data_IF_985920259180
#
_entry.id   IF_985920259180
#
_cell.length_a   1.000
_cell.length_b   1.000
_cell.length_c   1.000
_cell.angle_alpha   90.00
_cell.angle_beta   90.00
_cell.angle_gamma   90.00
#
_symmetry.space_group_name_H-M   'P 1'
#
loop_
_entity.id
_entity.type
_entity.pdbx_description
1 polymer ?
#
# COMPACT_ATOMS: atom_id res chain seq x y z
N UNK A 1 -8.65 -7.72 -15.92
CA UNK A 1 -9.09 -8.43 -15.04
C UNK A 1 -9.90 -8.27 -14.26
N UNK A 2 -11.06 -8.27 -13.62
CA UNK A 2 -11.03 -8.31 -12.38
C UNK A 2 -11.16 -9.13 -11.62
N UNK A 3 -9.94 -8.99 -10.09
CA UNK A 3 -9.86 -10.82 -9.77
C UNK A 3 -10.55 -10.33 -8.33
N UNK A 4 -11.65 -10.71 -7.74
CA UNK A 4 -12.64 -11.20 -7.11
C UNK A 4 -11.15 -11.88 -5.53
N UNK A 5 -11.12 -11.56 -4.64
CA UNK A 5 -9.98 -11.95 -3.79
C UNK A 5 -10.93 -12.56 -2.48
N UNK A 6 -12.34 -11.97 -2.42
CA UNK A 6 -13.22 -12.01 -1.13
C UNK A 6 -13.74 -13.60 -1.44
N UNK A 7 -14.37 -13.85 -2.27
CA UNK A 7 -14.84 -15.16 -2.75
C UNK A 7 -13.99 -16.30 -2.65
N UNK A 8 -12.55 -16.00 -2.83
CA UNK A 8 -11.70 -17.01 -3.32
C UNK A 8 -11.24 -17.06 -1.80
N UNK A 9 -11.22 -15.87 -0.82
CA UNK A 9 -10.80 -16.19 0.57
C UNK A 9 -11.70 -17.00 1.30
N UNK A 10 -12.88 -16.44 1.43
CA UNK A 10 -14.34 -17.08 1.87
C UNK A 10 -13.85 -19.18 1.37
N UNK A 11 -14.15 -19.30 0.21
CA UNK A 11 -13.80 -20.56 0.03
C UNK A 11 -12.50 -21.35 0.31
N UNK A 12 -11.36 -20.63 0.85
CA UNK A 12 -9.78 -21.05 1.34
C UNK A 12 -10.41 -21.28 3.17
N UNK A 13 -11.04 -20.51 3.34
CA UNK A 13 -11.68 -21.00 4.72
C UNK A 13 -12.21 -22.37 5.07
N UNK A 14 -12.55 -23.21 4.42
CA UNK A 14 -13.59 -24.28 4.51
C UNK A 14 -12.13 -25.11 3.73
N UNK A 15 -11.12 -25.08 3.59
CA UNK A 15 -10.12 -26.08 3.21
C UNK A 15 -9.84 -26.83 4.39
N UNK A 16 -9.96 -27.98 4.46
CA UNK A 16 -9.79 -29.06 6.06
C UNK A 16 -7.97 -28.72 6.50
N UNK A 17 -7.20 -28.67 5.76
CA UNK A 17 -5.97 -27.51 6.33
C UNK A 17 -6.01 -26.72 6.57
N UNK A 18 -7.04 -25.60 6.35
CA UNK A 18 -6.91 -23.99 6.78
C UNK A 18 -7.73 -23.74 8.28
N UNK A 19 -8.48 -25.19 8.14
CA UNK A 19 -9.87 -25.14 9.67
C UNK A 19 -9.03 -25.64 10.46
N UNK A 20 -8.20 -26.86 10.35
CA UNK A 20 -7.03 -27.46 10.91
C UNK A 20 -6.38 -26.42 11.69
N UNK A 21 -5.13 -25.84 10.70
CA UNK A 21 -4.61 -24.63 11.35
C UNK A 21 -5.00 -23.45 12.36
N UNK A 22 -6.43 -23.11 11.79
CA UNK A 22 -7.32 -22.07 12.48
C UNK A 22 -7.22 -22.72 13.42
N UNK A 23 -7.66 -23.54 14.17
CA UNK A 23 -8.13 -24.11 15.20
C UNK A 23 -7.15 -24.66 16.33
N UNK A 24 -6.03 -24.84 15.72
CA UNK A 24 -5.16 -25.91 16.64
C UNK A 24 -3.63 -24.83 16.54
N UNK A 25 -3.54 -23.93 15.77
CA UNK A 25 -2.14 -23.22 15.82
C UNK A 25 -2.58 -21.09 15.92
N UNK A 26 -1.77 -20.90 16.52
CA UNK A 26 -1.78 -19.04 15.88
C UNK A 26 -2.22 -18.49 14.28
N UNK A 27 -2.41 -19.71 13.09
CA UNK A 27 -2.85 -19.21 11.93
C UNK A 27 -4.37 -19.06 12.00
N UNK A 28 -4.60 -17.79 11.51
CA UNK A 28 -5.77 -16.70 11.31
C UNK A 28 -6.26 -16.34 9.58
N UNK A 29 -7.39 -15.64 9.95
CA UNK A 29 -8.18 -14.54 8.86
C UNK A 29 -6.66 -14.07 8.17
N UNK A 30 -6.20 -13.65 8.79
CA UNK A 30 -4.96 -12.95 7.92
C UNK A 30 -3.92 -13.98 6.81
N UNK A 31 -3.60 -14.53 7.97
CA UNK A 31 -2.58 -16.03 7.01
C UNK A 31 -3.86 -16.98 6.42
N UNK A 32 -4.74 -16.96 5.79
CA UNK A 32 -6.13 -17.66 4.91
C UNK A 32 -5.95 -16.46 3.92
N UNK A 33 -5.89 -15.22 3.82
CA UNK A 33 -5.96 -13.95 2.66
C UNK A 33 -4.36 -13.85 2.31
N UNK A 34 -3.50 -14.29 2.84
CA UNK A 34 -1.71 -14.12 2.31
C UNK A 34 -1.73 -15.21 1.94
N UNK A 35 -2.56 -16.52 1.94
CA UNK A 35 -2.55 -17.37 1.01
C UNK A 35 -3.34 -17.42 -0.20
N UNK A 36 -4.64 -16.80 -0.26
CA UNK A 36 -5.24 -16.23 -1.61
C UNK A 36 -4.77 -15.25 -2.03
N UNK A 37 -3.25 -14.69 -1.58
CA UNK A 37 -2.84 -13.59 -2.83
C UNK A 37 -1.77 -14.55 -2.92
N UNK A 38 -0.88 -15.37 -2.35
CA UNK A 38 0.15 -16.47 -3.09
C UNK A 38 -0.62 -16.94 -3.87
N UNK A 39 -2.09 -17.64 -4.27
CA UNK A 39 -2.18 -19.00 -4.72
C UNK A 39 -3.00 -18.16 -6.00
N UNK A 40 -2.97 -16.66 -6.36
CA UNK A 40 -4.11 -16.02 -7.56
C UNK A 40 -3.63 -14.84 -7.65
N UNK A 41 -2.29 -13.90 -6.78
CA UNK A 41 -1.84 -12.85 -7.24
C UNK A 41 -1.40 -12.74 -8.64
N UNK A 42 -0.57 -13.98 -8.84
CA UNK A 42 0.75 -14.03 -9.77
C UNK A 42 -0.18 -14.98 -10.97
N UNK A 43 0.14 -14.48 -12.44
CA UNK A 43 -0.63 -15.22 -13.68
C UNK A 43 0.19 -16.35 -14.00
N UNK A 44 0.02 -16.96 -12.74
CA UNK A 44 0.54 -18.89 -13.05
C UNK A 44 0.13 -19.84 -13.63
N UNK A 45 0.16 -19.99 -15.01
CA UNK A 45 -0.08 -20.80 -15.60
C UNK A 45 0.51 -21.86 -15.33
N UNK A 46 -0.21 -22.75 -14.11
CA UNK A 46 -0.08 -24.12 -13.87
C UNK A 46 -0.24 -25.49 -15.22
N UNK A 47 1.12 -25.52 -16.07
CA UNK A 47 0.49 -26.50 -16.80
C UNK A 47 0.79 -28.80 -16.15
N UNK A 48 -0.66 -29.49 -16.54
CA UNK A 48 -0.21 -30.63 -15.92
C UNK A 48 -1.91 -30.82 -14.92
N UNK A 49 -1.19 -32.01 -13.56
CA UNK A 49 -2.31 -31.59 -12.49
C UNK A 49 -2.15 -31.29 -11.30
N UNK A 50 -1.28 -30.23 -11.68
CA UNK A 50 -0.97 -29.34 -10.42
C UNK A 50 -1.45 -28.16 -10.97
N UNK A 51 -2.87 -28.08 -11.21
CA UNK A 51 -3.94 -26.90 -11.05
C UNK A 51 -4.75 -26.55 -10.12
N UNK A 52 -4.01 -27.28 -8.67
CA UNK A 52 -4.41 -26.96 -6.94
C UNK A 52 -3.37 -26.30 -6.30
N UNK A 53 -2.66 -25.62 -6.57
CA UNK A 53 -1.53 -24.60 -5.97
C UNK A 53 -0.99 -23.45 -6.73
N UNK A 54 -0.99 -22.48 -6.50
CA UNK A 54 -0.76 -21.09 -6.75
C UNK A 54 1.36 -21.80 -6.21
N UNK A 55 1.45 -20.39 -6.71
CA UNK A 55 2.79 -20.33 -6.45
C UNK A 55 2.92 -18.87 -5.82
N UNK A 56 3.77 -19.21 -4.35
CA UNK A 56 3.94 -18.27 -3.41
C UNK A 56 5.37 -18.23 -4.43
N UNK A 57 5.75 -16.89 -4.64
CA UNK A 57 6.48 -16.34 -5.49
C UNK A 57 7.15 -14.99 -4.02
N UNK A 58 8.58 -15.25 -3.63
CA UNK A 58 9.42 -14.73 -2.77
C UNK A 58 9.88 -13.44 -3.07
N UNK A 59 10.16 -12.41 -2.45
CA UNK A 59 10.83 -10.79 -2.99
C UNK A 59 11.81 -11.28 -3.84
N UNK A 60 12.92 -12.27 -3.24
CA UNK A 60 14.21 -12.80 -3.85
C UNK A 60 14.10 -13.02 -5.58
N UNK A 61 12.99 -13.54 -6.13
CA UNK A 61 12.35 -14.08 -6.87
C UNK A 61 11.58 -12.50 -7.78
N UNK A 62 11.92 -11.67 -7.34
CA UNK A 62 11.75 -10.12 -8.63
C UNK A 62 13.13 -9.75 -9.04
N UNK A 63 12.67 -10.06 -10.22
CA UNK A 63 13.95 -9.95 -11.41
C UNK A 63 14.75 -8.56 -11.18
N UNK A 64 15.86 -8.52 -11.10
CA UNK A 64 17.08 -7.59 -10.65
C UNK A 64 16.66 -6.50 -11.78
N UNK A 65 15.81 -6.38 -12.60
CA UNK A 65 15.87 -5.50 -13.92
C UNK A 65 14.67 -4.94 -13.39
N UNK A 66 13.69 -5.10 -12.28
CA UNK A 66 13.09 -4.70 -11.80
C UNK A 66 12.79 -3.63 -11.05
N UNK A 67 11.79 -2.36 -10.66
CA UNK A 67 12.08 -1.05 -9.85
C UNK A 67 11.93 -2.17 -8.84
N UNK A 68 13.04 -1.65 -7.55
CA UNK A 68 12.75 -1.65 -6.35
C UNK A 68 11.47 -1.34 -5.75
N UNK A 69 11.14 -2.59 -4.92
CA UNK A 69 9.75 -2.80 -4.81
C UNK A 69 10.18 -2.53 -3.11
N UNK A 70 8.79 -1.50 -2.13
CA UNK A 70 9.07 -1.62 -0.91
C UNK A 70 6.99 -1.74 -0.37
N UNK A 71 7.29 -2.30 0.05
CA UNK A 71 6.09 -2.26 0.93
C UNK A 71 5.87 -1.71 2.53
N UNK A 72 5.05 -1.15 3.08
CA UNK A 72 5.61 -0.83 3.99
C UNK A 72 4.38 -1.00 4.98
N UNK A 73 4.40 -1.02 6.56
CA UNK A 73 3.52 -1.66 7.46
C UNK A 73 3.61 -0.91 8.96
N UNK A 74 2.48 -0.76 9.80
CA UNK A 74 2.77 -0.26 10.77
C UNK A 74 3.32 -0.92 11.86
N UNK A 75 4.20 -1.00 12.57
CA UNK A 75 4.59 -1.99 14.02
C UNK A 75 3.22 -1.93 15.24
N UNK A 76 3.40 -3.29 15.48
CA UNK A 76 2.10 -3.66 16.90
C UNK A 76 2.86 -4.36 17.55
N UNK A 77 3.58 -4.36 17.40
CA UNK A 77 4.71 -4.94 19.00
C UNK A 77 4.82 -3.95 20.08
N UNK A 78 4.39 -3.96 21.38
CA UNK A 78 4.77 -3.29 22.19
C UNK A 78 6.13 -2.86 22.98
N UNK A 79 7.30 -4.40 22.37
CA UNK A 79 8.48 -4.14 22.89
C UNK A 79 9.73 -2.99 22.10
N UNK A 80 10.33 -3.03 22.90
CA UNK A 80 11.77 -1.99 21.97
C UNK A 80 11.12 -0.51 21.95
N UNK A 81 9.97 -0.09 21.80
CA UNK A 81 9.25 1.24 21.73
C UNK A 81 8.93 1.05 20.29
N UNK A 82 8.77 -0.13 19.60
CA UNK A 82 8.58 0.09 18.07
C UNK A 82 7.37 0.30 17.46
N UNK A 83 5.86 0.41 18.69
CA UNK A 83 4.49 0.26 18.56
C UNK A 83 4.43 1.63 17.95
N UNK A 84 3.59 1.43 17.05
CA UNK A 84 3.22 2.92 15.91
C UNK A 84 4.05 3.39 15.01
N UNK A 85 5.70 2.77 15.39
CA UNK A 85 6.66 2.83 14.03
C UNK A 85 6.50 2.17 12.58
N UNK A 86 7.10 2.64 11.95
CA UNK A 86 7.08 1.91 10.27
C UNK A 86 8.29 0.99 10.09
N UNK A 87 7.86 -0.01 9.46
CA UNK A 87 8.23 -1.30 9.43
C UNK A 87 7.63 -1.52 8.39
N UNK A 88 9.33 -1.40 6.77
CA UNK A 88 9.10 -1.77 5.93
C UNK A 88 9.48 -2.93 5.43
N UNK A 89 9.07 -4.28 4.58
CA UNK A 89 9.67 -4.91 3.76
C UNK A 89 10.92 -4.97 2.73
N UNK A 90 12.23 -4.44 3.70
CA UNK A 90 13.42 -3.76 2.61
C UNK A 90 14.05 -4.90 3.94
N UNK A 91 15.54 -4.78 2.75
CA UNK A 91 16.65 -5.74 3.71
C UNK A 91 16.92 -4.83 5.06
N UNK A 92 16.82 -3.52 4.90
CA UNK A 92 17.78 -2.64 6.01
C UNK A 92 16.70 -3.08 7.56
N UNK A 93 15.57 -3.23 7.03
CA UNK A 93 14.45 -3.87 8.58
C UNK A 93 14.47 -4.77 9.27
N UNK A 94 14.55 -5.83 7.86
CA UNK A 94 14.83 -6.85 8.29
C UNK A 94 16.07 -7.68 9.06
N UNK A 95 17.01 -6.92 8.55
CA UNK A 95 18.01 -7.31 9.14
C UNK A 95 17.96 -6.72 10.31
N UNK A 96 17.96 -5.25 10.50
CA UNK A 96 17.95 -4.50 11.99
C UNK A 96 16.53 -4.85 12.79
N UNK A 97 15.51 -5.45 12.31
CA UNK A 97 14.63 -5.56 13.35
C UNK A 97 14.04 -7.19 13.41
N UNK A 98 14.51 -7.96 12.50
CA UNK A 98 14.39 -9.41 12.56
C UNK A 98 15.70 -10.42 12.82
N UNK A 99 16.53 -10.34 12.33
CA UNK A 99 17.89 -10.33 11.91
C UNK A 99 17.27 -11.64 10.24
N UNK A 100 16.61 -11.53 9.76
CA UNK A 100 16.13 -12.35 9.31
C UNK A 100 17.02 -11.97 7.39
N UNK A 101 16.52 -13.06 6.53
CA UNK A 101 16.62 -12.55 4.46
C UNK A 101 15.57 -12.08 4.32
N UNK A 102 15.35 -10.83 3.59
CA UNK A 102 14.55 -10.25 2.84
C UNK A 102 13.91 -11.64 1.74
N UNK A 103 14.97 -11.59 1.47
CA UNK A 103 15.44 -12.50 0.13
C UNK A 103 14.26 -13.61 0.00
N UNK A 104 14.05 -14.41 0.93
CA UNK A 104 13.70 -15.61 1.40
C UNK A 104 11.78 -15.39 1.67
N UNK A 105 11.80 -14.07 2.19
CA UNK A 105 10.27 -13.88 2.59
C UNK A 105 9.29 -13.76 1.53
N UNK A 106 7.98 -14.19 1.54
CA UNK A 106 6.66 -14.09 1.17
C UNK A 106 6.56 -12.80 0.50
N UNK A 107 6.07 -12.20 -0.94
CA UNK A 107 5.84 -11.26 -1.12
C UNK A 107 3.87 -11.64 -0.94
N UNK A 108 3.36 -12.37 -0.94
CA UNK A 108 2.27 -12.15 -0.69
C UNK A 108 1.73 -11.90 0.60
N UNK A 109 2.68 -12.12 1.28
CA UNK A 109 2.48 -12.19 3.30
C UNK A 109 2.66 -10.75 3.25
N UNK A 110 3.99 -10.12 2.40
CA UNK A 110 4.12 -8.61 2.96
C UNK A 110 3.31 -7.78 1.94
N UNK A 111 2.46 -8.16 1.14
CA UNK A 111 1.29 -7.13 0.36
C UNK A 111 0.13 -7.41 1.63
N UNK A 112 -0.49 -8.69 2.28
CA UNK A 112 -1.11 -8.82 3.12
C UNK A 112 -0.65 -8.09 4.33
N UNK A 113 0.88 -8.14 4.81
CA UNK A 113 1.04 -7.54 5.86
C UNK A 113 0.35 -5.96 5.87
N UNK A 114 1.05 -5.16 4.79
CA UNK A 114 1.10 -3.92 4.43
C UNK A 114 -0.95 -3.68 3.98
N UNK A 115 -1.78 -4.25 3.83
CA UNK A 115 -3.18 -4.15 3.75
C UNK A 115 -4.09 -4.85 5.16
N UNK A 116 -3.30 -5.05 5.92
CA UNK A 116 -3.71 -5.73 7.34
C UNK A 116 -4.65 -5.06 8.29
N UNK A 117 -5.77 -3.88 7.75
CA UNK A 117 -6.25 -3.04 8.47
C UNK A 117 -7.11 -3.68 9.74
N UNK A 118 -7.11 -2.97 10.63
CA UNK A 118 -6.98 -3.86 11.88
C UNK A 118 -8.52 -4.13 12.52
N UNK A 119 -9.60 -3.14 11.51
CA UNK A 119 -10.89 -3.53 11.95
C UNK A 119 -11.26 -5.05 10.53
N UNK A 120 -10.70 -5.43 9.75
CA UNK A 120 -10.68 -6.13 8.92
C UNK A 120 -10.14 -7.54 9.04
N UNK A 121 -8.62 -7.33 9.36
CA UNK A 121 -7.71 -8.12 9.52
C UNK A 121 -7.07 -8.14 11.03
N UNK A 122 -6.20 -9.53 11.27
CA UNK A 122 -5.80 -9.29 12.63
C UNK A 122 -4.21 -9.00 11.88
N UNK A 123 -3.32 -8.61 12.78
CA UNK A 123 -2.02 -8.25 12.76
C UNK A 123 -1.02 -9.39 11.66
N UNK A 124 -0.09 -8.64 11.00
CA UNK A 124 0.70 -9.91 10.26
C UNK A 124 1.80 -10.38 11.53
N UNK A 125 1.94 -11.72 11.79
CA UNK A 125 2.82 -12.04 12.99
C UNK A 125 4.19 -12.50 11.43
N UNK A 126 5.46 -11.87 11.73
CA UNK A 126 6.77 -12.28 11.46
C UNK A 126 7.75 -13.01 12.73
N UNK A 127 8.47 -14.07 12.17
CA UNK A 127 9.35 -14.58 12.99
C UNK A 127 10.77 -13.66 13.64
N UNK A 128 10.94 -13.38 14.65
CA UNK A 128 12.32 -12.70 15.12
C UNK A 128 12.87 -13.41 15.67
N UNK A 129 14.25 -13.45 14.63
CA UNK A 129 15.67 -14.22 14.99
C UNK A 129 16.55 -13.65 15.93
N UNK A 130 16.46 -12.21 15.85
CA UNK A 130 17.64 -11.54 17.36
C UNK A 130 17.76 -11.84 18.63
N UNK A 131 16.61 -12.57 18.75
CA UNK A 131 17.34 -13.06 20.29
C UNK A 131 17.25 -15.02 20.19
N UNK A 132 18.53 -14.93 20.59
CA UNK A 132 18.85 -16.83 20.61
C UNK A 132 18.62 -17.37 21.96
N UNK A 133 17.82 -16.80 22.55
CA UNK A 133 17.28 -17.72 23.80
C UNK A 133 16.35 -19.09 23.83
N UNK A 134 16.27 -19.65 22.78
CA UNK A 134 15.64 -20.47 22.26
C UNK A 134 13.52 -20.18 22.29
N UNK A 135 13.80 -19.72 22.65
CA UNK A 135 12.82 -19.05 22.53
C UNK A 135 11.84 -18.30 21.42
N UNK A 136 11.17 -18.39 20.62
CA UNK A 136 10.69 -17.90 19.84
C UNK A 136 9.80 -16.46 19.94
N UNK A 137 10.69 -15.31 19.15
CA UNK A 137 10.34 -14.27 19.05
C UNK A 137 9.66 -13.60 18.00
N UNK A 138 8.65 -12.73 18.32
CA UNK A 138 7.89 -12.56 17.45
C UNK A 138 7.88 -10.69 17.07
N UNK A 139 7.30 -10.04 15.92
CA UNK A 139 6.95 -8.80 15.52
C UNK A 139 5.77 -8.93 14.26
N UNK A 140 4.55 -8.29 15.39
CA UNK A 140 3.18 -7.90 14.87
C UNK A 140 2.90 -6.64 13.73
N UNK A 141 2.35 -6.94 12.99
CA UNK A 141 2.43 -5.23 12.10
C UNK A 141 1.01 -5.73 11.55
N UNK A 142 0.10 -4.28 11.43
CA UNK A 142 -0.55 -4.00 11.21
C UNK A 142 -0.87 -3.10 9.23
N UNK A 143 -1.64 -2.66 8.77
CA UNK A 143 -2.15 -2.70 7.82
C UNK A 143 -0.69 -0.85 7.94
N UNK A 144 0.14 -0.15 6.42
CA UNK A 144 1.02 0.68 6.73
C UNK A 144 -0.05 2.07 6.60
N UNK A 145 -1.39 2.12 6.59
CA UNK A 145 -2.10 3.31 6.68
C UNK A 145 -1.98 3.83 7.67
N UNK A 146 -1.63 3.50 9.20
CA UNK A 146 -1.48 3.94 10.42
C UNK A 146 -0.17 4.90 10.41
N UNK A 147 0.56 4.75 9.51
CA UNK A 147 2.08 5.50 9.72
C UNK A 147 2.32 6.56 8.17
N UNK A 148 1.95 5.42 7.53
CA UNK A 148 2.66 5.71 6.10
C UNK A 148 1.44 5.50 4.93
N UNK A 149 0.64 5.67 4.39
CA UNK A 149 -0.61 5.06 3.75
C UNK A 149 -0.29 5.55 2.05
N UNK A 150 0.81 6.24 2.26
CA UNK A 150 0.63 7.34 0.66
C UNK A 150 2.71 7.06 0.73
N UNK A 151 3.35 6.07 1.41
CA UNK A 151 4.37 5.47 0.95
C UNK A 151 5.45 6.89 0.90
N UNK A 152 5.23 7.56 1.31
CA UNK A 152 5.84 9.11 1.27
C UNK A 152 6.86 8.86 2.02
N UNK A 153 6.61 8.80 3.29
CA UNK A 153 7.80 8.19 4.73
C UNK A 153 8.98 7.72 4.14
N UNK A 154 8.54 6.34 3.41
CA UNK A 154 9.24 5.54 2.87
C UNK A 154 10.70 6.03 1.49
N UNK A 155 9.92 7.00 0.97
CA UNK A 155 10.32 7.73 0.22
C UNK A 155 11.45 9.17 0.69
N UNK A 156 11.04 9.30 1.86
CA UNK A 156 11.82 10.00 2.80
C UNK A 156 13.01 9.42 3.44
N UNK A 157 12.70 8.11 3.66
CA UNK A 157 14.03 7.60 4.45
C UNK A 157 15.08 7.10 3.16
N UNK A 158 14.57 6.81 2.01
CA UNK A 158 15.25 7.23 0.80
C UNK A 158 16.57 8.69 0.79
N UNK A 159 15.47 9.42 0.49
CA UNK A 159 16.41 10.58 0.47
C UNK A 159 17.61 10.88 1.64
N UNK A 160 16.98 10.54 2.91
CA UNK A 160 17.57 10.49 4.00
C UNK A 160 18.95 9.66 4.18
N UNK A 161 18.78 8.45 3.77
CA UNK A 161 19.93 7.93 3.66
C UNK A 161 20.96 7.85 2.42
N UNK A 162 20.12 8.78 1.10
CA UNK A 162 21.61 9.16 0.03
C UNK A 162 22.04 10.19 0.66
N UNK A 163 21.80 11.02 1.51
CA UNK A 163 22.23 12.46 2.07
C UNK A 163 23.33 11.81 2.98
N UNK A 164 22.58 10.76 3.72
CA UNK A 164 23.82 10.37 5.09
C UNK A 164 25.23 9.78 4.35
N UNK A 165 25.05 9.28 2.88
CA UNK A 165 26.15 8.81 2.55
C UNK A 165 26.64 9.41 1.39
N UNK A 166 26.35 10.85 1.60
CA UNK A 166 26.79 11.58 0.62
C UNK A 166 26.70 11.60 -0.97
N UNK A 167 25.21 10.23 -1.41
CA UNK A 167 24.86 10.47 -2.56
C UNK A 167 24.43 10.98 -3.28
N UNK A 168 25.27 11.75 -4.25
CA UNK A 168 24.16 12.80 -5.53
C UNK A 168 23.69 12.43 -6.24
N UNK A 169 22.27 12.81 -6.71
CA UNK A 169 21.89 12.39 -7.32
C UNK A 169 21.58 13.89 -8.67
N UNK A 170 21.40 13.73 -9.75
CA UNK A 170 21.18 14.65 -10.80
C UNK A 170 19.62 14.61 -11.19
N UNK A 171 18.58 13.68 -11.02
CA UNK A 171 17.35 14.43 -11.00
C UNK A 171 16.14 13.28 -10.05
N UNK A 172 15.10 13.99 -9.69
CA UNK A 172 14.59 13.18 -8.74
C UNK A 172 13.06 13.54 -9.25
N UNK A 173 12.34 12.30 -9.85
CA UNK A 173 10.81 12.69 -9.84
C UNK A 173 9.97 11.75 -8.75
N UNK A 174 9.27 12.37 -8.39
CA UNK A 174 7.72 11.24 -7.70
C UNK A 174 6.88 11.96 -7.88
N UNK A 175 6.13 10.56 -7.91
CA UNK A 175 4.66 10.33 -8.79
C UNK A 175 3.96 9.95 -7.48
N UNK A 176 2.93 10.55 -6.68
CA UNK A 176 2.22 9.34 -5.99
C UNK A 176 0.89 9.51 -6.95
N UNK A 177 0.60 8.33 -6.76
CA UNK A 177 -0.81 7.83 -7.31
C UNK A 177 -1.37 7.95 -6.33
N UNK A 178 -2.70 8.86 -5.99
CA UNK A 178 -3.54 8.91 -4.64
C UNK A 178 -4.74 8.27 -4.87
N UNK A 179 -5.44 7.44 -4.65
CA UNK A 179 -6.63 6.91 -4.69
C UNK A 179 -7.68 7.28 -3.89
N UNK A 180 -7.43 7.86 -2.98
CA UNK A 180 -8.08 8.55 -1.55
C UNK A 180 -9.42 9.31 -2.39
N UNK A 181 -10.87 9.13 -1.62
CA UNK A 181 -11.71 9.30 -2.24
C UNK A 181 -12.54 9.48 -0.76
N UNK A 182 -13.72 10.54 -1.50
CA UNK A 182 -14.14 11.93 -0.18
C UNK A 182 -15.10 10.83 0.60
N UNK A 183 -14.80 10.43 1.81
CA UNK A 183 -16.02 9.93 2.92
C UNK A 183 -17.09 10.78 3.02
N UNK A 184 -18.42 9.84 2.17
CA UNK A 184 -19.90 10.80 1.88
C UNK A 184 -20.23 11.34 2.97
N UNK A 185 -19.79 10.49 4.49
CA UNK A 185 -20.24 11.15 5.75
C UNK A 185 -21.72 9.95 6.05
N UNK A 186 -22.10 10.36 7.06
CA UNK A 186 -23.34 10.08 7.35
C UNK A 186 -24.75 11.14 7.29
N UNK A 187 -25.34 10.53 6.38
CA UNK A 187 -26.33 11.79 5.90
C UNK A 187 -27.31 12.14 7.39
N UNK A 188 -27.35 13.41 7.68
CA UNK A 188 -28.09 13.99 8.35
C UNK A 188 -29.47 13.45 9.19
N UNK A 189 -29.91 12.99 8.11
CA UNK A 189 -31.50 12.15 8.23
C UNK A 189 -31.19 10.92 8.72
N UNK A 190 -30.02 10.26 8.93
CA UNK A 190 -30.07 8.29 9.57
C UNK A 190 -29.67 8.57 11.14
N UNK A 191 -30.98 8.41 11.96
CA UNK A 191 -30.88 8.22 13.25
C UNK A 191 -30.18 7.03 13.61
N UNK A 192 -30.15 5.81 12.53
CA UNK A 192 -29.01 4.58 13.27
C UNK A 192 -28.40 4.05 11.69
N UNK A 193 -27.26 4.70 11.42
CA UNK A 193 -26.35 4.36 10.18
C UNK A 193 -25.61 2.80 10.68
N UNK A 194 -26.41 2.07 10.97
CA UNK A 194 -25.81 0.65 11.73
C UNK A 194 -25.90 -0.46 10.26
N UNK A 195 -25.38 -1.01 9.61
CA UNK A 195 -25.47 -2.04 8.72
C UNK A 195 -25.51 -3.67 9.28
N UNK A 196 -25.92 -4.84 7.96
CA UNK A 196 -26.35 -5.90 8.38
C UNK A 196 -24.61 -6.53 9.60
N UNK A 197 -23.79 -5.92 8.66
CA UNK A 197 -22.46 -6.60 9.20
C UNK A 197 -21.66 -5.70 10.57
N UNK A 198 -22.48 -4.88 11.16
CA UNK A 198 -21.87 -4.47 12.60
C UNK A 198 -22.07 -4.90 13.60
N UNK A 199 -22.43 -6.11 13.49
CA UNK A 199 -22.36 -7.25 13.98
C UNK A 199 -21.57 -7.73 14.66
N UNK A 200 -20.38 -7.03 12.92
CA UNK A 200 -18.79 -7.99 13.63
C UNK A 200 -17.77 -7.16 13.14
N UNK A 201 -18.39 -5.61 13.19
CA UNK A 201 -17.25 -4.52 12.83
C UNK A 201 -17.88 -3.28 13.11
N UNK A 202 -17.53 -2.48 14.57
CA UNK A 202 -18.09 -1.22 14.71
C UNK A 202 -18.16 -0.25 13.61
N UNK A 203 -18.65 0.44 13.08
CA UNK A 203 -19.14 1.00 11.72
C UNK A 203 -18.74 2.24 12.22
N UNK A 204 -18.61 2.42 13.54
CA UNK A 204 -17.98 4.13 14.41
C UNK A 204 -16.44 3.97 14.48
N UNK A 205 -16.08 2.93 14.67
CA UNK A 205 -14.45 2.70 14.70
C UNK A 205 -13.80 2.85 13.08
N UNK A 206 -14.93 2.15 12.39
CA UNK A 206 -14.31 2.45 10.80
C UNK A 206 -13.57 4.46 10.47
N UNK A 207 -15.05 4.78 10.73
CA UNK A 207 -15.26 6.16 10.66
C UNK A 207 -14.36 6.92 11.07
N UNK A 208 -14.33 6.85 12.36
CA UNK A 208 -12.98 7.75 13.11
C UNK A 208 -11.63 7.41 12.43
N UNK A 209 -11.40 6.07 12.32
CA UNK A 209 -10.06 5.69 11.85
C UNK A 209 -9.62 5.85 10.31
N UNK A 210 -10.92 6.03 9.62
CA UNK A 210 -10.86 6.84 8.16
C UNK A 210 -10.70 8.17 8.61
N UNK A 211 -11.40 9.44 9.05
CA UNK A 211 -11.18 10.39 9.31
C UNK A 211 -9.08 10.57 9.69
N UNK A 212 -9.20 9.60 10.80
CA UNK A 212 -7.61 9.97 11.23
C UNK A 212 -6.61 10.12 10.25
N UNK A 213 -7.08 8.78 9.65
CA UNK A 213 -6.29 8.30 8.09
C UNK A 213 -6.38 9.89 7.19
N UNK A 214 -7.29 9.87 7.40
CA UNK A 214 -7.33 11.13 6.45
C UNK A 214 -6.16 12.89 6.54
N UNK A 215 -6.80 12.95 7.46
CA UNK A 215 -5.85 14.02 8.69
C UNK A 215 -4.40 13.68 8.76
N UNK A 216 -3.96 12.13 8.91
CA UNK A 216 -2.25 12.00 8.95
C UNK A 216 -2.29 12.00 6.84
N UNK A 217 -3.11 11.95 6.67
CA UNK A 217 -2.83 11.82 5.19
C UNK A 217 -2.21 12.67 4.54
N UNK A 218 -3.06 14.05 4.71
CA UNK A 218 -2.94 15.71 4.36
C UNK A 218 -1.29 16.07 5.16
N UNK A 219 -1.20 15.66 6.28
CA UNK A 219 -0.33 15.92 7.11
C UNK A 219 1.52 15.53 6.25
N UNK A 220 1.02 13.85 5.83
CA UNK A 220 2.32 13.34 5.74
C UNK A 220 2.20 13.99 4.29
N UNK A 221 1.51 14.62 3.36
CA UNK A 221 1.86 14.99 1.97
C UNK A 221 2.26 16.40 2.31
N UNK A 222 1.80 17.71 3.46
CA UNK A 222 2.08 18.76 3.76
C UNK A 222 4.30 19.03 3.75
N UNK A 223 4.06 17.82 4.73
CA UNK A 223 5.37 17.51 5.48
C UNK A 223 6.40 17.41 4.59
N UNK A 224 5.93 16.09 3.41
CA UNK A 224 6.78 15.72 2.05
C UNK A 224 7.21 16.55 1.60
N UNK A 225 6.28 17.41 0.92
CA UNK A 225 5.90 18.93 -0.24
C UNK A 225 6.71 19.90 0.53
N UNK A 226 6.86 20.12 1.65
CA UNK A 226 7.68 20.99 2.29
C UNK A 226 9.22 20.80 2.08
N UNK A 227 9.79 19.69 2.54
CA UNK A 227 10.90 18.71 2.67
C UNK A 227 11.51 18.59 1.03
N UNK A 228 10.46 18.39 0.32
CA UNK A 228 10.88 17.93 -1.18
C UNK A 228 11.12 19.18 -1.99
N UNK A 229 10.63 20.61 -1.24
CA UNK A 229 10.77 21.31 -2.13
C UNK A 229 11.91 22.34 -1.41
N UNK A 230 12.69 21.95 -0.41
CA UNK A 230 14.13 22.59 0.41
C UNK A 230 14.83 21.68 -0.11
N UNK A 231 14.92 20.45 -1.19
CA UNK A 231 16.01 19.93 -1.67
C UNK A 231 17.08 20.70 -2.67
N UNK A 232 17.74 20.65 -2.38
CA UNK A 232 19.33 21.33 -3.07
C UNK A 232 19.48 22.16 -3.97
N UNK A 233 18.45 20.68 -5.40
CA UNK A 233 18.34 22.18 -6.96
C UNK A 233 16.99 21.56 -7.30
N UNK A 234 15.97 22.58 -6.65
CA UNK A 234 14.31 22.20 -6.83
C UNK A 234 14.19 22.00 -8.28
N UNK A 235 15.50 22.72 -9.31
CA UNK A 235 14.87 22.95 -10.38
C UNK A 235 15.33 21.06 -11.35
N UNK A 236 16.01 20.25 -10.50
CA UNK A 236 16.05 19.28 -11.26
C UNK A 236 15.37 18.17 -10.32
N UNK A 237 14.13 18.27 -9.72
CA UNK A 237 13.43 17.86 -8.94
C UNK A 237 11.68 17.88 -9.32
N UNK A 238 11.29 17.06 -8.90
CA UNK A 238 9.52 16.86 -9.84
C UNK A 238 8.55 16.37 -8.98
N UNK A 239 7.62 16.67 -7.66
CA UNK A 239 6.45 15.87 -7.19
C UNK A 239 5.65 16.10 -8.10
N UNK A 240 5.05 15.01 -8.78
CA UNK A 240 3.38 14.78 -9.15
C UNK A 240 2.85 14.02 -8.40
N UNK A 241 1.43 14.45 -7.79
CA UNK A 241 0.53 14.09 -7.05
C UNK A 241 -0.58 14.00 -8.03
N UNK A 242 -0.74 12.60 -8.47
CA UNK A 242 -2.02 12.34 -9.05
C UNK A 242 -3.06 12.06 -8.13
N UNK A 243 -4.46 12.47 -8.42
CA UNK A 243 -5.51 12.41 -7.61
C UNK A 243 -6.36 11.78 -8.66
N UNK A 244 -7.91 11.11 -8.11
CA UNK A 244 -9.17 10.87 -9.09
C UNK A 244 -9.80 12.48 -8.99
N UNK A 245 -9.66 13.06 -7.66
CA UNK A 245 -9.98 14.64 -8.16
C UNK A 245 -9.07 15.65 -9.45
N UNK A 246 -8.62 15.10 -9.86
CA UNK A 246 -8.14 15.60 -10.88
C UNK A 246 -8.57 15.59 -12.47
N UNK A 247 -9.74 14.83 -12.13
CA UNK A 247 -10.31 14.35 -13.46
C UNK A 247 -11.99 15.63 -13.70
N UNK A 248 -11.73 16.03 -14.91
CA UNK A 248 -12.53 17.27 -14.97
C UNK A 248 -14.01 16.78 -15.04
N UNK A 249 -13.99 15.74 -15.24
CA UNK A 249 -15.56 15.31 -15.93
C UNK A 249 -16.44 14.71 -14.38
N UNK A 250 -16.92 15.46 -14.44
CA UNK A 250 -17.97 15.81 -13.07
C UNK A 250 -18.57 14.14 -12.24
N UNK A 251 -18.98 13.74 -14.05
CA UNK A 251 -19.88 12.46 -13.89
C UNK A 251 -18.91 11.26 -13.30
N UNK A 252 -17.88 11.21 -13.95
CA UNK A 252 -16.57 10.08 -13.64
C UNK A 252 -16.19 10.37 -12.54
N UNK A 253 -15.58 11.83 -12.17
CA UNK A 253 -15.15 11.63 -10.27
C UNK A 253 -16.25 11.25 -9.79
N UNK A 254 -17.36 12.02 -9.54
CA UNK A 254 -18.09 11.43 -8.61
C UNK A 254 -18.55 10.15 -8.53
N UNK A 255 -18.18 9.39 -9.77
CA UNK A 255 -17.91 7.63 -9.43
C UNK A 255 -16.68 7.50 -9.05
N UNK A 256 -15.92 7.77 -9.27
CA UNK A 256 -14.49 7.67 -8.97
C UNK A 256 -14.38 7.64 -7.59
N UNK A 257 -14.87 8.61 -7.13
CA UNK A 257 -14.96 9.10 -5.51
C UNK A 257 -15.72 7.94 -4.51
N UNK A 258 -16.67 7.55 -5.11
CA UNK A 258 -17.61 6.16 -4.81
C UNK A 258 -17.17 5.05 -5.16
N UNK A 259 -15.73 4.66 -5.35
CA UNK A 259 -15.12 3.21 -5.19
C UNK A 259 -14.66 2.79 -3.93
N UNK A 260 -15.31 2.04 -3.32
CA UNK A 260 -15.36 1.32 -2.29
C UNK A 260 -13.79 0.50 -1.84
N UNK A 261 -13.52 1.18 -0.54
CA UNK A 261 -11.83 0.18 -0.42
C UNK A 261 -12.38 -1.35 0.11
N UNK A 262 -11.67 -2.27 -1.05
CA UNK A 262 -12.11 -3.15 -0.88
C UNK A 262 -11.15 -4.52 -1.72
N UNK A 263 -11.01 -5.50 -1.57
CA UNK A 263 -10.28 -6.92 -2.00
C UNK A 263 -11.12 -7.19 -3.51
N UNK A 264 -11.75 -6.56 -3.68
CA UNK A 264 -12.39 -7.09 -4.82
C UNK A 264 -13.17 -6.07 -5.50
N UNK A 265 -12.82 -5.69 -6.80
CA UNK A 265 -13.37 -4.19 -7.44
C UNK A 265 -14.18 -4.59 -8.73
N UNK A 266 -15.42 -3.61 -8.80
CA UNK A 266 -16.40 -3.90 -9.61
C UNK A 266 -15.83 -3.72 -11.40
N UNK A 267 -16.36 -4.52 -11.99
CA UNK A 267 -16.34 -4.13 -13.52
C UNK A 267 -16.61 -2.83 -13.69
N UNK A 268 -17.49 -2.03 -13.26
CA UNK A 268 -17.74 -0.41 -13.59
C UNK A 268 -17.00 -0.12 -12.87
N UNK A 269 -16.22 -0.19 -12.25
CA UNK A 269 -15.09 0.85 -11.51
C UNK A 269 -14.07 0.57 -11.79
N UNK A 270 -13.35 -0.61 -12.78
CA UNK A 270 -12.31 -1.13 -13.45
C UNK A 270 -12.90 -0.02 -14.57
N UNK A 271 -13.84 -0.06 -15.35
CA UNK A 271 -13.87 1.04 -15.94
C UNK A 271 -13.84 2.34 -16.27
N UNK A 272 -14.18 2.71 -15.28
CA UNK A 272 -14.12 4.13 -14.55
C UNK A 272 -12.62 4.66 -14.02
N UNK A 273 -12.05 4.14 -13.51
CA UNK A 273 -10.38 3.60 -13.63
C UNK A 273 -9.95 3.95 -14.64
N UNK A 274 -10.21 3.00 -15.93
CA UNK A 274 -10.04 2.82 -17.21
C UNK A 274 -9.76 4.24 -17.47
N UNK A 275 -11.05 4.84 -17.76
CA UNK A 275 -11.43 6.36 -18.57
C UNK A 275 -10.98 7.00 -17.70
N UNK A 276 -10.81 7.16 -16.32
CA UNK A 276 -9.61 8.32 -15.39
C UNK A 276 -8.15 8.34 -16.24
N UNK A 277 -7.47 7.30 -16.26
CA UNK A 277 -6.75 7.37 -17.22
C UNK A 277 -6.25 7.42 -18.18
N UNK A 278 -7.60 6.91 -19.07
CA UNK A 278 -6.94 8.22 -20.84
C UNK A 278 -7.06 8.94 -20.39
N UNK A 279 -8.17 10.26 -19.62
CA UNK A 279 -8.38 11.71 -19.23
C UNK A 279 -7.07 12.20 -18.56
N UNK A 280 -6.12 11.80 -17.61
CA UNK A 280 -5.29 12.38 -17.06
C UNK A 280 -3.95 11.75 -17.44
N UNK A 281 -3.46 10.75 -17.97
CA UNK A 281 -2.36 10.24 -18.68
C UNK A 281 -2.07 10.70 -19.97
N UNK A 282 -2.25 11.86 -20.70
CA UNK A 282 -2.25 11.98 -22.03
C UNK A 282 -1.30 12.75 -22.16
N UNK A 283 -0.86 12.64 -23.56
CA UNK A 283 0.57 13.42 -23.86
C UNK A 283 0.37 15.28 -23.74
N UNK A 284 -0.41 15.33 -23.35
CA UNK A 284 -0.45 16.79 -23.23
C UNK A 284 -0.87 17.67 -21.71
N UNK A 285 -0.35 16.53 -20.89
CA UNK A 285 -0.44 16.75 -19.81
C UNK A 285 0.58 17.66 -19.02
N UNK A 286 0.41 18.19 -18.68
CA UNK A 286 1.56 19.65 -18.26
C UNK A 286 2.81 19.05 -17.05
N UNK A 287 1.98 18.03 -16.13
CA UNK A 287 2.95 17.46 -15.30
C UNK A 287 3.89 16.15 -16.41
N UNK A 288 3.25 15.40 -17.11
CA UNK A 288 4.03 14.30 -17.77
C UNK A 288 5.09 15.07 -19.15
N UNK A 289 4.33 15.88 -19.28
CA UNK A 289 5.88 17.01 -20.47
C UNK A 289 6.77 17.30 -19.81
N UNK A 290 6.34 18.01 -18.23
CA UNK A 290 7.64 18.17 -17.06
C UNK A 290 8.24 17.32 -16.85
N UNK A 291 7.64 16.19 -16.60
CA UNK A 291 9.11 15.00 -16.28
C UNK A 291 9.75 14.36 -17.33
N UNK A 292 9.20 14.41 -18.66
CA UNK A 292 9.75 14.28 -19.99
C UNK A 292 10.65 15.04 -20.03
N UNK A 293 10.89 16.63 -20.05
CA UNK A 293 11.44 17.62 -20.05
C UNK A 293 12.51 17.45 -19.06
N UNK A 294 12.24 17.42 -18.10
CA UNK A 294 12.86 17.03 -16.73
C UNK A 294 14.22 15.83 -17.28
N UNK A 295 13.99 14.57 -17.82
CA UNK A 295 14.79 13.08 -18.08
C UNK A 295 15.30 13.47 -19.23
N UNK A 296 14.80 14.52 -19.81
CA UNK A 296 15.99 14.77 -21.24
C UNK A 296 17.10 15.86 -21.44
N UNK A 297 16.63 16.43 -20.51
CA UNK A 297 17.45 17.73 -20.11
C UNK A 297 17.91 17.97 -18.63
N UNK A 298 17.77 17.49 -17.74
CA UNK A 298 18.24 17.70 -16.37
C UNK A 298 17.78 18.55 -15.75
N UNK A 299 16.65 19.40 -16.67
CA UNK A 299 16.27 20.67 -16.06
C UNK A 299 15.01 20.35 -16.20
N UNK A 300 14.03 21.42 -15.65
CA UNK A 300 12.83 21.82 -15.77
C UNK A 300 12.61 23.38 -15.70
N UNK A 301 11.75 24.02 -15.99
CA UNK A 301 11.59 25.89 -16.08
C UNK A 301 10.08 25.97 -15.44
N UNK A 302 9.98 25.44 -14.58
CA UNK A 302 8.72 24.87 -13.54
C UNK A 302 8.90 25.01 -12.20
N UNK A 303 7.17 24.87 -11.31
CA UNK A 303 7.58 24.33 -9.90
C UNK A 303 8.22 23.51 -9.39
N UNK A 304 8.95 22.97 -9.20
CA UNK A 304 8.91 21.62 -8.26
C UNK A 304 7.77 20.71 -7.72
N UNK A 305 6.67 21.20 -7.44
CA UNK A 305 5.42 20.74 -7.20
C UNK A 305 4.70 20.84 -8.50
N UNK A 306 4.44 19.55 -8.79
CA UNK A 306 3.44 19.99 -9.81
C UNK A 306 2.06 19.66 -10.08
N UNK A 307 0.47 20.05 -9.63
CA UNK A 307 -0.58 19.86 -9.81
C UNK A 307 -1.42 19.63 -11.25
N UNK A 308 -1.74 18.64 -11.59
CA UNK A 308 -2.69 18.52 -12.93
C UNK A 308 -4.03 19.77 -12.42
N UNK A 309 -3.80 20.78 -12.47
CA UNK A 309 -5.14 21.93 -12.91
C UNK A 309 -5.05 22.43 -14.14
N UNK A 310 -6.23 22.34 -14.97
CA UNK A 310 -5.99 23.12 -15.90
C UNK A 310 -6.71 24.69 -15.66
#
# INVERSE_FOLDING_TARGET
MTQDYILRWIGNWFWPGNIAKYWFSAYDRTDIMAQTFADNLYDVHMSGSDLRKGRDLTIGEIGKDRPYLILNSTNATAEHDMFGQSFTFTQEDFNRCLDSDINEYSIARAVMASASFPAAFNSMTLLNYKNHDNEPHYIHVFDGGNVDNLGLKSVERIFNTMEQKGIDYKTVVVILVDAYTDAAGIHETLADPRSGLDFFVDSNFIDATDSLLAANRDKIISDFVTKFESLKDSSKSLFYHLKFADVEDEKLNNRLNRIATSFNIKDESVADIDKAVERLLTPQNPCLISIKQLLETNQHDGNSICHYSH
#
